data_IF_642715761562
#
_entry.id   IF_642715761562
#
_cell.length_a   1.000
_cell.length_b   1.000
_cell.length_c   1.000
_cell.angle_alpha   90.00
_cell.angle_beta   90.00
_cell.angle_gamma   90.00
#
_symmetry.space_group_name_H-M   'P 1'
#
loop_
_entity.id
_entity.type
_entity.pdbx_description
1 polymer ?
#
# COMPACT_ATOMS: atom_id res chain seq x y z
N UNK A 1 1.23 2.75 21.67
CA UNK A 1 -0.14 1.40 20.88
C UNK A 1 -0.41 2.13 19.66
N UNK A 2 -0.96 2.76 19.35
CA UNK A 2 -1.60 3.33 18.02
C UNK A 2 -0.36 3.25 16.58
N UNK A 3 1.16 3.81 16.99
CA UNK A 3 2.43 3.79 16.18
C UNK A 3 2.46 1.99 15.69
N UNK A 4 2.36 1.37 17.25
CA UNK A 4 2.63 -0.24 16.74
C UNK A 4 1.93 -1.33 16.00
N UNK A 5 0.40 -0.57 15.93
CA UNK A 5 -0.73 -0.71 15.33
C UNK A 5 -0.07 -0.34 13.74
N UNK A 6 0.33 0.46 13.50
CA UNK A 6 0.47 1.31 12.06
C UNK A 6 1.70 0.62 11.77
N UNK A 7 2.65 0.38 12.59
CA UNK A 7 3.71 -0.29 12.10
C UNK A 7 3.65 -1.80 11.77
N UNK A 8 2.73 -2.45 12.39
CA UNK A 8 2.39 -3.51 11.77
C UNK A 8 1.47 -3.96 10.25
N UNK A 9 0.43 -2.83 10.55
CA UNK A 9 -0.10 -2.53 9.00
C UNK A 9 0.86 -2.45 7.86
N UNK A 10 1.60 -1.83 8.12
CA UNK A 10 2.96 -1.21 6.74
C UNK A 10 3.64 -2.40 6.47
N UNK A 11 4.17 -3.06 7.96
CA UNK A 11 4.60 -4.11 7.68
C UNK A 11 4.11 -5.58 6.97
N UNK A 12 3.02 -5.92 7.52
CA UNK A 12 1.99 -6.62 6.65
C UNK A 12 1.43 -6.17 5.13
N UNK A 13 1.64 -5.49 5.08
CA UNK A 13 1.41 -4.35 3.36
C UNK A 13 2.78 -4.79 2.79
N UNK A 14 3.83 -4.61 3.27
CA UNK A 14 4.97 -4.79 2.76
C UNK A 14 5.38 -6.00 2.29
N UNK A 15 5.28 -7.23 3.17
CA UNK A 15 5.07 -8.58 3.10
C UNK A 15 3.81 -8.76 1.85
N UNK A 16 2.50 -8.80 1.84
CA UNK A 16 1.88 -8.66 0.98
C UNK A 16 2.39 -8.20 -0.05
N UNK A 17 2.86 -7.08 -0.49
CA UNK A 17 3.08 -6.26 -1.70
C UNK A 17 4.48 -7.14 -2.41
N UNK A 18 5.74 -7.38 -1.34
CA UNK A 18 6.72 -8.39 -1.53
C UNK A 18 6.43 -9.60 -2.46
N UNK A 19 5.56 -10.06 -1.70
CA UNK A 19 5.16 -11.62 -2.10
C UNK A 19 4.70 -11.59 -3.94
N UNK A 20 3.68 -10.57 -4.27
CA UNK A 20 3.21 -10.22 -5.27
C UNK A 20 4.40 -9.72 -6.41
N UNK A 21 4.55 -8.65 -6.15
CA UNK A 21 5.99 -8.35 -6.83
C UNK A 21 7.13 -9.84 -7.23
N UNK A 22 7.58 -10.63 -6.06
CA UNK A 22 8.25 -11.65 -6.16
C UNK A 22 7.70 -12.80 -7.50
N UNK A 23 6.20 -12.46 -7.33
CA UNK A 23 6.00 -13.92 -8.53
C UNK A 23 5.42 -12.95 -9.82
N UNK A 24 4.93 -11.66 -9.85
CA UNK A 24 5.74 -10.70 -11.12
C UNK A 24 7.20 -11.19 -11.83
N UNK A 25 8.19 -11.00 -11.46
CA UNK A 25 9.68 -11.25 -11.15
C UNK A 25 9.72 -13.00 -11.83
N UNK A 26 9.10 -13.99 -11.07
CA UNK A 26 9.31 -15.15 -11.78
C UNK A 26 8.15 -15.85 -13.18
N UNK A 27 6.84 -14.97 -12.38
CA UNK A 27 5.35 -15.95 -13.81
C UNK A 27 5.19 -14.61 -15.12
N UNK A 28 5.84 -13.13 -14.71
CA UNK A 28 5.54 -11.90 -15.88
C UNK A 28 3.95 -11.55 -15.94
N UNK A 29 2.88 -12.64 -15.01
CA UNK A 29 1.51 -12.23 -15.06
C UNK A 29 0.62 -12.11 -13.41
N UNK A 30 1.31 -12.18 -12.48
CA UNK A 30 1.03 -11.74 -11.94
C UNK A 30 0.33 -10.55 -11.27
N UNK A 31 0.51 -9.25 -11.97
CA UNK A 31 0.46 -7.88 -11.33
C UNK A 31 -0.13 -6.88 -12.90
N UNK A 32 -1.36 -6.60 -12.80
CA UNK A 32 -1.21 -5.71 -14.23
C UNK A 32 -0.46 -4.61 -14.11
N UNK A 33 0.31 -4.29 -15.84
CA UNK A 33 0.89 -3.27 -15.77
C UNK A 33 1.04 -2.10 -16.37
N UNK A 34 0.88 -0.93 -15.60
CA UNK A 34 -0.02 0.31 -16.17
C UNK A 34 1.03 1.27 -16.74
N UNK A 35 0.64 1.60 -17.83
CA UNK A 35 1.54 2.19 -18.99
C UNK A 35 2.92 1.42 -19.15
N UNK A 36 3.91 0.90 -18.63
CA UNK A 36 5.04 0.45 -18.85
C UNK A 36 5.44 -0.31 -17.09
N UNK A 37 4.92 0.28 -16.20
CA UNK A 37 5.57 -0.57 -14.64
C UNK A 37 4.24 -1.55 -13.55
N UNK A 38 4.77 -2.51 -13.71
CA UNK A 38 3.63 -2.56 -12.69
C UNK A 38 3.49 -2.64 -11.53
N UNK A 39 2.70 -2.52 -11.33
CA UNK A 39 1.29 -1.64 -10.12
C UNK A 39 1.99 -2.17 -8.48
N UNK A 40 2.16 -3.58 -8.56
CA UNK A 40 2.87 -4.03 -7.61
C UNK A 40 4.01 -3.57 -6.99
N UNK A 41 5.23 -3.40 -8.04
CA UNK A 41 6.31 -2.59 -7.42
C UNK A 41 5.78 -1.29 -7.03
N UNK A 42 5.21 -0.40 -7.98
CA UNK A 42 4.29 1.07 -7.38
C UNK A 42 3.91 0.75 -5.44
N UNK A 43 3.14 -0.15 -5.58
CA UNK A 43 2.99 -0.35 -4.00
C UNK A 43 3.61 -1.04 -3.12
N UNK A 44 4.37 -1.28 -3.64
CA UNK A 44 5.77 -1.85 -2.73
C UNK A 44 6.81 -0.91 -2.30
N UNK A 45 7.08 0.33 -3.03
CA UNK A 45 7.59 1.10 -3.27
C UNK A 45 6.99 2.40 -2.11
N UNK A 46 5.67 2.42 -2.27
CA UNK A 46 5.15 2.76 -1.11
C UNK A 46 5.05 2.86 -0.03
N UNK A 47 5.04 1.10 0.32
CA UNK A 47 5.36 0.99 1.52
C UNK A 47 6.72 0.89 2.18
N UNK A 48 7.28 0.43 1.61
CA UNK A 48 8.83 0.85 1.42
C UNK A 48 9.35 2.32 2.06
N UNK A 49 8.51 2.82 1.10
CA UNK A 49 8.91 4.78 1.90
C UNK A 49 8.13 5.16 3.06
N UNK A 50 6.93 4.25 3.40
CA UNK A 50 6.08 4.51 4.58
C UNK A 50 7.35 3.80 5.68
N UNK A 51 7.71 2.79 5.77
CA UNK A 51 8.63 1.99 6.46
C UNK A 51 9.76 2.72 6.61
N UNK A 52 10.36 3.28 5.60
CA UNK A 52 11.72 4.20 6.08
C UNK A 52 11.32 5.39 6.52
N UNK A 53 10.20 5.92 6.29
CA UNK A 53 9.74 7.18 7.19
C UNK A 53 9.19 6.94 8.72
N UNK A 54 8.71 5.61 9.05
CA UNK A 54 9.33 5.20 10.73
C UNK A 54 9.83 5.10 11.17
N UNK A 55 11.09 4.69 10.03
CA UNK A 55 12.62 4.39 11.33
C UNK A 55 13.23 5.35 11.00
N UNK A 56 13.47 6.33 9.88
CA UNK A 56 14.51 7.44 9.96
C UNK A 56 13.60 9.09 10.66
N UNK A 57 13.14 8.16 12.02
CA UNK A 57 12.48 9.31 12.96
C UNK A 57 13.36 10.36 13.56
N UNK A 58 14.44 11.03 12.85
CA UNK A 58 14.90 12.12 13.49
C UNK A 58 14.42 13.85 12.96
N UNK A 59 13.84 13.73 12.01
CA UNK A 59 13.57 15.01 11.06
C UNK A 59 11.65 15.22 11.68
N UNK A 60 11.16 15.56 12.55
CA UNK A 60 9.64 15.41 12.34
C UNK A 60 8.92 16.14 11.21
N UNK A 61 8.99 17.40 10.84
CA UNK A 61 8.52 17.88 9.97
C UNK A 61 8.07 16.77 8.38
N UNK A 62 9.91 16.67 8.16
CA UNK A 62 9.89 15.47 6.96
C UNK A 62 9.36 14.12 6.85
N UNK A 63 8.91 13.75 8.34
CA UNK A 63 8.24 12.61 8.79
C UNK A 63 7.26 12.92 8.10
N UNK A 64 6.11 13.75 8.50
CA UNK A 64 5.08 13.60 8.19
C UNK A 64 4.96 13.84 6.99
N UNK A 65 5.19 14.42 6.35
CA UNK A 65 5.36 14.99 4.50
C UNK A 65 5.57 13.76 3.79
N UNK A 66 6.39 13.28 4.08
CA UNK A 66 6.74 11.61 3.67
C UNK A 66 6.42 10.25 3.92
N UNK A 67 5.59 10.55 4.91
CA UNK A 67 4.48 9.40 4.96
C UNK A 67 3.31 10.02 4.76
N UNK A 68 2.64 10.75 4.20
CA UNK A 68 1.32 11.61 3.73
C UNK A 68 1.66 11.15 1.88
N UNK A 69 2.94 11.47 1.41
CA UNK A 69 3.31 11.03 -0.01
C UNK A 69 3.20 10.01 0.02
N UNK A 70 3.90 8.57 0.56
CA UNK A 70 3.60 7.81 0.67
C UNK A 70 2.39 6.84 0.44
N UNK A 71 1.23 7.36 1.88
CA UNK A 71 0.30 7.52 1.96
C UNK A 71 -0.94 7.29 0.30
N UNK A 72 -0.58 8.84 -0.11
CA UNK A 72 -1.33 9.14 -1.03
C UNK A 72 -1.19 8.91 -1.89
N UNK A 73 0.36 8.08 -2.54
CA UNK A 73 0.81 7.06 -3.81
C UNK A 73 0.19 5.65 -3.96
N UNK A 74 -0.24 5.26 -2.39
CA UNK A 74 -1.05 3.66 -2.27
C UNK A 74 -2.20 3.98 -2.62
N UNK A 75 -2.36 4.93 -1.93
CA UNK A 75 -4.16 4.95 -2.00
C UNK A 75 -4.73 5.33 -3.81
N UNK A 76 -3.89 6.13 -4.00
CA UNK A 76 -4.48 6.41 -5.63
C UNK A 76 -4.36 5.03 -6.32
N UNK A 77 -3.57 4.56 -6.33
CA UNK A 77 -3.18 3.62 -6.97
C UNK A 77 -3.93 2.20 -6.60
N UNK A 78 -4.58 1.93 -5.39
CA UNK A 78 -5.38 1.15 -5.31
C UNK A 78 -6.44 1.33 -5.48
N UNK A 79 -6.92 2.69 -5.61
CA UNK A 79 -8.48 3.34 -5.96
C UNK A 79 -8.57 2.81 -7.59
N UNK A 80 -7.38 3.38 -8.16
CA UNK A 80 -7.33 2.83 -9.64
C UNK A 80 -7.17 1.04 -9.66
N UNK A 81 -6.34 0.51 -9.10
CA UNK A 81 -6.61 -0.86 -9.03
C UNK A 81 -8.28 -1.56 -9.32
N UNK A 82 -8.64 -0.96 -7.95
CA UNK A 82 -9.91 -1.50 -7.80
C UNK A 82 -11.13 -0.78 -9.07
N UNK A 83 -10.76 0.30 -9.24
CA UNK A 83 -11.90 0.75 -10.86
C UNK A 83 -10.98 -0.26 -11.95
N UNK A 84 -10.39 -0.72 -12.25
CA UNK A 84 -9.74 -1.35 -13.36
C UNK A 84 -10.57 -3.23 -13.40
N UNK A 85 -9.95 -3.44 -11.93
CA UNK A 85 -11.03 -5.03 -11.53
C UNK A 85 -12.29 -4.65 -11.74
N UNK A 86 -12.83 -3.67 -12.14
CA UNK A 86 -14.24 -3.45 -11.73
C UNK A 86 -14.54 -3.31 -13.07
N UNK A 87 -13.79 -2.67 -13.93
CA UNK A 87 -14.08 -2.42 -15.55
C UNK A 87 -13.76 -3.62 -16.06
N UNK A 88 -12.63 -4.46 -16.41
CA UNK A 88 -11.88 -5.15 -17.11
C UNK A 88 -11.86 -6.67 -16.76
N UNK A 89 -12.77 -6.99 -15.26
CA UNK A 89 -12.47 -8.05 -14.68
C UNK A 89 -11.22 -8.56 -13.94
N UNK A 90 -11.07 -10.00 -13.33
CA UNK A 90 -10.21 -10.62 -12.71
C UNK A 90 -8.35 -9.90 -13.08
N UNK A 91 -7.92 -8.70 -12.93
CA UNK A 91 -6.82 -8.09 -13.23
C UNK A 91 -5.75 -8.44 -12.21
N UNK A 92 -6.47 -8.52 -10.57
CA UNK A 92 -5.91 -8.49 -9.51
C UNK A 92 -5.18 -10.10 -9.43
N UNK A 93 -4.64 -10.65 -8.75
CA UNK A 93 -4.70 -11.81 -8.29
C UNK A 93 -5.52 -11.93 -7.05
N UNK A 94 -6.51 -13.37 -6.96
CA UNK A 94 -6.90 -13.71 -5.84
C UNK A 94 -6.82 -14.87 -5.09
N UNK A 95 -6.58 -14.34 -3.88
CA UNK A 95 -6.43 -15.51 -3.10
C UNK A 95 -7.40 -16.33 -3.02
N UNK A 96 -6.80 -17.25 -1.57
CA UNK A 96 -7.97 -18.72 -1.92
C UNK A 96 -9.50 -18.83 -1.64
N UNK A 97 -9.81 -17.30 -1.46
CA UNK A 97 -11.02 -17.10 -1.46
C UNK A 97 -11.43 -16.21 -2.66
N UNK A 98 -12.14 -15.90 -3.33
CA UNK A 98 -12.79 -14.92 -4.59
C UNK A 98 -12.45 -13.27 -4.77
N UNK A 99 -11.77 -13.26 -3.76
CA UNK A 99 -11.58 -11.95 -2.73
C UNK A 99 -10.39 -10.98 -3.51
N UNK A 100 -10.18 -10.00 -4.32
CA UNK A 100 -9.19 -9.47 -5.54
C UNK A 100 -8.39 -8.60 -3.88
N UNK A 101 -6.95 -8.82 -4.21
CA UNK A 101 -6.07 -8.46 -3.40
C UNK A 101 -5.73 -7.06 -3.69
N UNK A 102 -6.04 -6.54 -4.78
CA UNK A 102 -6.66 -5.12 -4.52
C UNK A 102 -7.52 -4.31 -3.88
N UNK A 103 -8.54 -4.62 -3.59
CA UNK A 103 -9.53 -4.29 -2.63
C UNK A 103 -9.07 -4.58 -1.36
N UNK A 104 -8.40 -5.15 -1.14
CA UNK A 104 -7.45 -5.79 0.74
C UNK A 104 -6.95 -4.38 0.59
N UNK A 105 -6.13 -4.40 -0.28
CA UNK A 105 -5.27 -3.30 -0.25
C UNK A 105 -5.44 -1.86 -0.12
N UNK A 106 -7.25 -1.44 -0.71
CA UNK A 106 -7.42 -0.33 -0.75
C UNK A 106 -8.51 -0.27 0.37
N UNK A 107 -8.57 -1.26 1.54
CA UNK A 107 -9.14 -1.26 2.65
C UNK A 107 -7.93 -1.20 3.81
N UNK A 108 -6.33 -1.55 3.39
CA UNK A 108 -5.55 -1.21 4.33
C UNK A 108 -4.86 0.22 4.26
N UNK A 109 -5.01 0.60 2.96
CA UNK A 109 -4.50 2.35 3.25
C UNK A 109 -5.53 2.74 3.46
N UNK A 110 -6.85 2.80 3.41
CA UNK A 110 -8.10 3.83 4.15
C UNK A 110 -7.47 3.70 5.93
N UNK A 111 -7.38 2.37 6.36
CA UNK A 111 -7.24 1.96 7.74
C UNK A 111 -5.43 2.89 8.35
N UNK A 112 -4.43 2.45 7.39
CA UNK A 112 -3.47 3.14 7.72
C UNK A 112 -4.03 5.02 7.81
N UNK A 113 -4.89 5.56 6.70
CA UNK A 113 -4.94 6.93 6.68
C UNK A 113 -5.83 7.23 8.37
N UNK A 114 -6.61 6.50 8.25
CA UNK A 114 -7.49 6.86 9.35
C UNK A 114 -7.04 6.79 10.67
N UNK A 115 -6.00 5.86 11.21
CA UNK A 115 -5.03 5.88 11.85
C UNK A 115 -4.37 7.11 12.04
N UNK A 116 -3.89 7.80 10.92
CA UNK A 116 -2.33 8.58 10.73
C UNK A 116 -3.52 10.04 10.86
N UNK A 117 -4.44 9.89 10.86
CA UNK A 117 -5.63 10.90 11.13
C UNK A 117 -6.16 11.45 12.53
N UNK A 118 -6.24 10.23 13.06
CA UNK A 118 -6.37 9.47 14.61
C UNK A 118 -4.99 10.35 15.81
N UNK A 119 -4.25 9.70 14.79
CA UNK A 119 -2.54 10.71 15.87
C UNK A 119 -2.32 11.61 15.48
N UNK A 120 -3.32 12.27 14.57
CA UNK A 120 -2.53 13.98 14.19
C UNK A 120 -4.02 14.68 14.89
N UNK A 121 -4.91 13.69 15.36
CA UNK A 121 -6.03 14.56 15.92
C UNK A 121 -5.66 14.55 17.45
N UNK A 122 -5.23 13.16 17.97
CA UNK A 122 -4.96 13.24 19.20
C UNK A 122 -3.24 14.37 19.95
N UNK A 123 -2.73 14.39 19.19
CA UNK A 123 -2.02 15.46 19.05
C UNK A 123 -2.27 17.07 18.98
N UNK A 124 -3.14 17.35 18.72
CA UNK A 124 -4.20 18.82 19.21
C UNK A 124 -4.74 18.93 20.22
#
# INVERSE_FOLDING_TARGET
MIRIMLLGLVLFGMWSSGTLSWRQFHSGEACPILDLVPVCYLVFTGYLTMLCAIILRTWRPLFYWLFWVGLFMVGVLALIGSVFEFIKGPICPRTFGWIPMCYLSLVFSLLIALLNVLVTRSKK
#
